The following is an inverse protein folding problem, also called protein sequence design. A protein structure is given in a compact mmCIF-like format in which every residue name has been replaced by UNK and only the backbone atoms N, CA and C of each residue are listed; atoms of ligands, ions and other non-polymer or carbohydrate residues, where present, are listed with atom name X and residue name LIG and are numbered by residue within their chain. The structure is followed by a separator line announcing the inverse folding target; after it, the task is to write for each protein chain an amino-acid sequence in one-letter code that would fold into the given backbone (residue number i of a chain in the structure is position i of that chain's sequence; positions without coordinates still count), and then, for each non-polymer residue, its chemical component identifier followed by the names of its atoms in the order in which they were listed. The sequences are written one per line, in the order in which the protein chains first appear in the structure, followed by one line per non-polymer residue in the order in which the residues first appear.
data_IF_559348749210
#
_entry.id   IF_559348749210
#
_cell.length_a   1.000
_cell.length_b   1.000
_cell.length_c   1.000
_cell.angle_alpha   90.00
_cell.angle_beta   90.00
_cell.angle_gamma   90.00
#
_symmetry.space_group_name_H-M   'P 1'
#
loop_
_entity.id
_entity.type
_entity.pdbx_description
1 polymer ?
#
# COMPACT_ATOMS: atom_id res chain seq x y z
N UNK A 1 -15.57 27.27 -22.43
CA UNK A 1 -16.68 26.69 -22.84
C UNK A 1 -17.93 26.83 -21.91
N UNK A 2 -19.29 27.00 -22.89
CA UNK A 2 -20.21 27.07 -22.92
C UNK A 2 -20.67 25.98 -21.78
N UNK A 3 -21.72 26.37 -20.54
CA UNK A 3 -21.93 24.96 -19.77
C UNK A 3 -23.07 24.57 -20.30
N UNK A 4 -23.95 25.38 -21.26
CA UNK A 4 -24.47 24.99 -21.96
C UNK A 4 -24.50 23.65 -23.08
N UNK A 5 -23.45 23.84 -23.18
CA UNK A 5 -22.55 22.73 -24.45
C UNK A 5 -21.48 21.99 -23.55
N UNK A 6 -21.47 21.18 -22.04
CA UNK A 6 -20.87 20.34 -21.39
C UNK A 6 -21.69 19.77 -21.06
N UNK A 7 -21.24 18.09 -21.26
CA UNK A 7 -21.13 17.36 -20.93
C UNK A 7 -21.21 16.85 -19.61
N UNK A 8 -21.88 15.97 -18.92
CA UNK A 8 -21.77 16.15 -17.34
C UNK A 8 -22.86 17.25 -16.89
N UNK A 9 -24.16 17.00 -16.22
CA UNK A 9 -24.96 18.09 -15.62
C UNK A 9 -25.44 17.05 -14.13
N UNK A 10 -25.57 18.20 -13.25
CA UNK A 10 -25.31 18.12 -12.14
C UNK A 10 -26.46 17.18 -11.48
N UNK A 11 -26.55 16.21 -10.59
CA UNK A 11 -27.73 15.42 -10.22
C UNK A 11 -28.59 16.25 -9.02
N UNK A 12 -29.78 16.08 -8.70
CA UNK A 12 -30.41 16.50 -7.02
C UNK A 12 -30.27 15.33 -6.08
N UNK A 13 -30.49 13.84 -7.18
CA UNK A 13 -30.84 12.63 -5.83
C UNK A 13 -28.96 12.13 -5.88
N UNK A 14 -29.56 11.75 -4.92
CA UNK A 14 -28.08 10.65 -4.20
C UNK A 14 -28.34 9.36 -5.24
N UNK A 15 -26.61 8.69 -5.81
CA UNK A 15 -26.69 7.69 -6.42
C UNK A 15 -26.24 6.83 -5.27
N UNK A 16 -27.24 5.50 -5.70
CA UNK A 16 -27.25 4.38 -5.35
C UNK A 16 -25.53 3.81 -5.31
N UNK A 17 -25.08 2.95 -3.97
CA UNK A 17 -23.54 2.43 -4.28
C UNK A 17 -22.74 3.57 -3.62
N UNK A 18 -23.03 5.16 -3.55
CA UNK A 18 -21.95 6.47 -2.77
C UNK A 18 -22.11 6.41 -1.26
N UNK A 19 -21.36 5.49 -0.76
CA UNK A 19 -21.13 5.86 0.83
C UNK A 19 -20.73 7.19 1.68
N UNK A 20 -19.37 7.05 0.54
CA UNK A 20 -18.35 8.48 1.31
C UNK A 20 -19.23 9.40 0.42
N UNK A 21 -18.62 10.75 0.99
CA UNK A 21 -19.31 11.89 0.82
C UNK A 21 -18.82 12.64 -0.24
N UNK A 22 -17.03 12.36 -0.58
CA UNK A 22 -16.34 13.11 -1.63
C UNK A 22 -17.23 11.97 -2.97
N UNK A 23 -17.42 10.41 -3.05
CA UNK A 23 -17.73 9.78 -3.98
C UNK A 23 -19.14 10.71 -4.51
N UNK A 24 -20.11 10.71 -3.62
CA UNK A 24 -21.68 11.22 -3.86
C UNK A 24 -21.28 12.33 -4.19
N UNK A 25 -20.26 13.51 -3.94
CA UNK A 25 -20.34 15.18 -4.56
C UNK A 25 -19.91 14.97 -5.93
N UNK A 26 -18.66 14.11 -6.02
CA UNK A 26 -18.04 13.99 -8.04
C UNK A 26 -19.20 13.53 -8.63
N UNK A 27 -20.06 11.91 -8.48
CA UNK A 27 -21.33 12.34 -9.13
C UNK A 27 -22.13 13.04 -9.08
N UNK A 28 -22.78 13.46 -8.61
CA UNK A 28 -23.56 14.56 -8.04
C UNK A 28 -23.25 15.63 -9.11
N UNK A 29 -22.13 16.25 -9.33
CA UNK A 29 -21.20 17.43 -9.67
C UNK A 29 -21.10 16.71 -11.07
N UNK A 30 -21.21 15.71 -11.72
CA UNK A 30 -21.00 15.59 -12.96
C UNK A 30 -19.55 15.26 -13.59
N UNK A 31 -18.98 15.14 -12.17
CA UNK A 31 -17.10 14.89 -12.50
C UNK A 31 -16.82 13.64 -13.07
N UNK A 32 -17.43 12.45 -12.56
CA UNK A 32 -16.95 11.12 -12.48
C UNK A 32 -18.13 10.69 -13.21
N UNK A 33 -18.17 9.54 -13.97
CA UNK A 33 -19.39 8.56 -14.02
C UNK A 33 -19.40 6.92 -14.27
N UNK A 34 -19.52 6.11 -13.21
CA UNK A 34 -19.18 4.60 -12.80
C UNK A 34 -19.45 3.86 -14.16
N UNK A 35 -18.80 3.22 -15.10
CA UNK A 35 -18.62 2.05 -15.67
C UNK A 35 -18.85 0.83 -15.48
N UNK A 36 -17.95 0.45 -14.90
CA UNK A 36 -18.25 -0.22 -13.96
C UNK A 36 -17.43 -0.96 -12.26
N UNK A 37 -17.97 -1.49 -11.43
CA UNK A 37 -17.76 -1.48 -10.03
C UNK A 37 -16.08 -0.97 -9.88
N UNK A 38 -15.28 -0.01 -9.46
CA UNK A 38 -13.95 0.50 -9.09
C UNK A 38 -13.19 0.92 -10.76
N UNK A 39 -14.48 1.04 -11.88
CA UNK A 39 -14.21 1.66 -12.93
C UNK A 39 -14.96 3.15 -13.38
N UNK A 40 -14.20 4.01 -13.72
CA UNK A 40 -14.81 5.16 -13.58
C UNK A 40 -14.47 5.75 -15.05
N UNK A 41 -15.38 6.75 -15.79
CA UNK A 41 -14.92 7.86 -16.90
C UNK A 41 -15.01 8.96 -15.87
N UNK A 42 -13.70 10.29 -16.50
CA UNK A 42 -13.63 11.13 -15.83
C UNK A 42 -14.40 12.15 -16.92
N UNK A 43 -15.57 12.73 -16.51
CA UNK A 43 -16.29 13.70 -17.46
C UNK A 43 -15.77 14.69 -17.31
N UNK A 44 -15.73 16.35 -18.67
CA UNK A 44 -15.01 17.54 -18.55
C UNK A 44 -14.01 18.24 -17.43
N UNK A 45 -15.13 18.46 -16.43
CA UNK A 45 -14.83 19.11 -14.96
C UNK A 45 -13.81 18.17 -14.33
N UNK A 46 -14.05 17.16 -14.12
CA UNK A 46 -13.22 15.80 -13.25
C UNK A 46 -11.63 15.62 -14.38
N UNK A 47 -11.86 15.04 -15.34
CA UNK A 47 -10.68 15.43 -16.08
C UNK A 47 -9.69 16.47 -16.24
N UNK A 48 -10.65 18.19 -16.39
CA UNK A 48 -9.81 19.15 -15.96
C UNK A 48 -8.95 19.06 -14.50
N UNK A 49 -9.54 18.38 -13.79
CA UNK A 49 -9.05 18.25 -12.22
C UNK A 49 -7.82 17.41 -11.77
N UNK A 50 -7.94 16.08 -13.04
CA UNK A 50 -7.06 15.28 -13.13
C UNK A 50 -5.58 16.01 -13.82
N UNK A 51 -6.38 16.74 -15.00
CA UNK A 51 -4.87 17.46 -15.85
C UNK A 51 -4.41 18.48 -15.32
N UNK A 52 -4.87 19.07 -14.16
CA UNK A 52 -4.21 20.17 -12.98
C UNK A 52 -3.60 19.03 -12.11
N UNK A 53 -3.80 18.32 -11.70
CA UNK A 53 -2.83 17.73 -10.91
C UNK A 53 -1.82 17.05 -11.59
N UNK A 54 -1.89 16.72 -12.45
CA UNK A 54 -0.96 15.81 -13.71
C UNK A 54 -0.01 16.91 -13.95
N UNK A 55 -0.32 18.05 -14.03
CA UNK A 55 0.86 19.02 -13.94
C UNK A 55 1.43 19.57 -13.23
N UNK A 56 1.09 19.85 -12.29
CA UNK A 56 1.53 20.07 -10.35
C UNK A 56 2.67 19.12 -10.78
N UNK A 57 2.18 18.03 -10.57
CA UNK A 57 3.40 16.62 -10.35
C UNK A 57 4.57 16.62 -11.18
N UNK A 58 4.17 16.62 -12.56
CA UNK A 58 4.80 16.60 -13.53
C UNK A 58 6.15 18.24 -13.00
N UNK A 59 5.35 19.06 -13.00
CA UNK A 59 6.44 20.55 -12.64
C UNK A 59 7.19 20.46 -11.87
N UNK A 60 6.46 19.72 -10.48
CA UNK A 60 7.67 19.55 -9.56
C UNK A 60 8.72 18.82 -9.73
N UNK A 61 8.58 17.78 -10.25
CA UNK A 61 9.24 16.62 -10.40
C UNK A 61 10.20 16.87 -11.57
N UNK A 62 10.10 17.47 -12.67
CA UNK A 62 10.75 17.97 -13.64
C UNK A 62 12.04 19.15 -12.98
N UNK A 63 11.74 20.01 -11.63
CA UNK A 63 12.29 20.86 -10.86
C UNK A 63 13.58 20.12 -10.71
N UNK A 64 13.41 18.91 -10.09
CA UNK A 64 14.26 18.22 -9.48
C UNK A 64 15.11 16.88 -11.03
N UNK A 65 15.10 17.34 -11.69
CA UNK A 65 15.53 16.53 -12.75
C UNK A 65 15.27 15.10 -13.30
N UNK A 66 13.51 14.65 -12.71
CA UNK A 66 13.49 13.77 -12.41
C UNK A 66 12.59 13.76 -14.15
N UNK A 67 12.65 12.34 -14.92
CA UNK A 67 12.67 12.14 -16.51
C UNK A 67 11.74 11.41 -16.54
N UNK A 68 10.72 12.03 -17.22
CA UNK A 68 9.14 11.65 -17.92
C UNK A 68 9.62 10.38 -18.92
N UNK A 69 8.97 9.61 -18.90
CA UNK A 69 8.85 8.78 -19.86
C UNK A 69 7.59 7.82 -19.90
N UNK A 70 7.01 7.34 -20.85
CA UNK A 70 5.65 6.37 -20.65
C UNK A 70 6.15 4.68 -20.83
N UNK A 71 6.14 4.25 -20.21
CA UNK A 71 5.74 2.68 -20.48
C UNK A 71 4.77 2.13 -20.74
N UNK A 72 4.67 1.23 -21.36
CA UNK A 72 3.45 0.59 -21.81
C UNK A 72 2.54 -0.49 -20.86
N UNK A 73 1.25 -0.21 -20.74
CA UNK A 73 0.06 -0.82 -19.92
C UNK A 73 -0.12 -2.24 -19.95
N UNK A 74 0.33 -2.83 -20.78
CA UNK A 74 0.19 -4.50 -21.10
C UNK A 74 1.57 -5.05 -21.34
N UNK A 75 2.00 -5.77 -20.27
CA UNK A 75 3.12 -6.29 -19.94
C UNK A 75 3.21 -7.55 -20.10
N UNK A 76 4.33 -8.54 -20.99
CA UNK A 76 4.36 -9.89 -20.72
C UNK A 76 4.55 -10.26 -19.95
N UNK A 77 3.52 -11.90 -19.31
CA UNK A 77 3.66 -11.95 -18.23
C UNK A 77 5.27 -13.11 -17.76
N UNK A 78 5.88 -13.01 -19.08
CA UNK A 78 7.58 -13.43 -18.77
C UNK A 78 8.48 -12.83 -18.09
N UNK A 79 7.87 -11.27 -18.27
CA UNK A 79 9.18 -10.34 -17.70
C UNK A 79 8.64 -10.34 -15.59
N UNK A 80 7.57 -10.38 -15.44
CA UNK A 80 6.49 -10.76 -14.28
C UNK A 80 7.15 -12.09 -13.68
N UNK A 81 7.56 -13.13 -14.44
CA UNK A 81 8.06 -14.53 -13.86
C UNK A 81 9.39 -14.27 -13.84
N UNK A 82 10.24 -13.44 -13.97
CA UNK A 82 11.53 -13.37 -14.06
C UNK A 82 11.73 -12.58 -12.22
N UNK A 83 11.00 -11.97 -12.08
CA UNK A 83 10.77 -11.12 -10.48
C UNK A 83 10.13 -12.54 -9.55
N UNK A 84 9.28 -13.19 -9.65
CA UNK A 84 8.73 -14.08 -9.30
C UNK A 84 6.93 -13.29 -8.68
N UNK A 85 6.89 -11.65 -9.13
CA UNK A 85 5.95 -11.55 -8.64
C UNK A 85 4.52 -11.40 -9.47
N UNK A 86 4.58 -12.54 -10.46
CA UNK A 86 3.48 -12.93 -11.38
C UNK A 86 2.84 -13.77 -10.34
N UNK A 87 3.16 -14.79 -9.13
CA UNK A 87 3.11 -15.99 -8.38
C UNK A 87 2.72 -15.27 -7.04
N UNK A 88 3.27 -13.64 -6.63
CA UNK A 88 3.68 -13.31 -5.33
C UNK A 88 2.24 -12.07 -5.49
N UNK A 89 1.75 -11.54 -6.75
CA UNK A 89 0.64 -10.65 -6.87
C UNK A 89 -0.76 -11.13 -7.77
N UNK A 90 -0.32 -12.70 -8.12
CA UNK A 90 -1.51 -13.53 -8.71
C UNK A 90 -2.95 -13.28 -8.23
N UNK A 91 -2.98 -12.51 -7.19
CA UNK A 91 -4.75 -12.14 -6.28
C UNK A 91 -5.23 -10.53 -7.01
N UNK A 92 -4.26 -9.78 -7.65
CA UNK A 92 -4.77 -8.78 -7.60
C UNK A 92 -3.98 -8.52 -9.40
N UNK A 93 -3.64 -9.27 -10.02
CA UNK A 93 -3.34 -9.23 -11.73
C UNK A 93 -4.52 -9.46 -12.79
N UNK A 94 -4.91 -9.02 -13.61
CA UNK A 94 -5.60 -9.67 -14.86
C UNK A 94 -4.08 -9.83 -15.73
N UNK A 95 -4.67 -11.16 -15.91
CA UNK A 95 -3.60 -11.53 -16.92
C UNK A 95 -5.01 -12.36 -18.11
N UNK A 96 -3.81 -12.42 -19.15
CA UNK A 96 -5.19 -12.79 -20.32
C UNK A 96 -3.81 -12.96 -22.01
N UNK A 97 -4.65 -14.07 -22.35
CA UNK A 97 -4.65 -14.69 -23.58
C UNK A 97 -4.56 -13.93 -24.83
N UNK A 98 -3.48 -13.14 -25.52
CA UNK A 98 -3.99 -12.79 -26.46
C UNK A 98 -4.51 -13.56 -27.77
N UNK A 99 -5.34 -13.33 -28.90
CA UNK A 99 -5.95 -14.27 -29.98
C UNK A 99 -4.89 -14.80 -30.83
N UNK A 100 -3.50 -14.04 -30.77
CA UNK A 100 -2.82 -14.57 -31.34
C UNK A 100 -1.38 -15.15 -31.20
N UNK A 101 -1.41 -15.60 -29.44
CA UNK A 101 -0.53 -16.08 -28.67
C UNK A 101 -0.04 -15.34 -27.87
N UNK A 102 0.46 -15.98 -27.13
CA UNK A 102 1.33 -14.76 -25.97
C UNK A 102 0.19 -14.76 -24.85
N UNK A 103 0.50 -14.54 -23.54
CA UNK A 103 0.12 -14.34 -22.23
C UNK A 103 0.82 -12.75 -21.73
N UNK A 104 -0.18 -12.31 -21.30
CA UNK A 104 -0.04 -10.60 -20.75
C UNK A 104 -0.91 -10.37 -20.02
N UNK A 105 -0.44 -9.27 -18.75
CA UNK A 105 -1.18 -8.65 -17.94
C UNK A 105 -1.39 -7.37 -18.00
N UNK A 106 -2.18 -6.70 -17.22
CA UNK A 106 -2.51 -5.71 -17.49
C UNK A 106 -1.81 -4.67 -16.34
N UNK A 107 -1.04 -3.81 -16.01
CA UNK A 107 0.10 -3.43 -15.16
C UNK A 107 -0.64 -3.06 -14.01
N UNK A 108 -0.11 -3.66 -12.94
CA UNK A 108 -0.26 -2.74 -11.56
C UNK A 108 0.59 -1.79 -11.14
N UNK A 109 1.69 -1.65 -11.74
CA UNK A 109 2.97 -1.02 -11.53
C UNK A 109 3.77 -1.80 -12.36
N UNK A 110 5.27 -0.99 -12.46
CA UNK A 110 6.05 -1.33 -13.49
C UNK A 110 7.56 -1.15 -13.09
N UNK A 111 7.55 -1.81 -11.46
CA UNK A 111 9.29 -2.01 -11.28
C UNK A 111 9.64 -3.48 -12.69
N UNK A 112 9.51 -3.86 -13.05
CA UNK A 112 9.88 -5.02 -13.93
C UNK A 112 10.13 -4.46 -15.50
N UNK A 113 9.27 -3.21 -16.03
CA UNK A 113 9.91 -2.78 -17.43
C UNK A 113 11.02 -1.99 -17.20
N UNK A 114 10.60 -1.07 -16.07
CA UNK A 114 11.47 -0.02 -15.68
C UNK A 114 12.85 -0.74 -15.53
N UNK A 115 12.93 -1.74 -14.36
CA UNK A 115 14.19 -2.35 -14.62
C UNK A 115 14.84 -2.53 -15.80
N UNK A 116 13.65 -3.58 -17.21
CA UNK A 116 14.21 -4.14 -18.38
C UNK A 116 15.05 -2.45 -18.99
N UNK A 117 14.15 -1.53 -18.93
CA UNK A 117 14.79 -0.19 -19.23
C UNK A 117 16.31 -0.39 -18.89
N UNK A 118 16.52 -0.27 -17.68
CA UNK A 118 17.68 0.17 -16.94
C UNK A 118 18.92 -0.55 -17.36
N UNK A 119 18.72 -2.43 -17.32
CA UNK A 119 19.19 -2.89 -17.62
C UNK A 119 20.20 -2.92 -18.95
N UNK A 120 19.25 -2.31 -20.07
CA UNK A 120 19.34 -1.89 -21.29
C UNK A 120 20.54 -0.57 -21.47
N UNK A 121 20.23 0.34 -21.17
CA UNK A 121 20.79 1.64 -21.21
C UNK A 121 21.32 2.28 -19.95
N UNK A 122 21.41 1.83 -19.05
CA UNK A 122 22.32 1.72 -17.57
C UNK A 122 23.55 0.71 -17.62
N UNK A 123 25.14 0.98 -18.62
CA UNK A 123 25.71 0.56 -18.60
C UNK A 123 27.31 0.44 -17.52
N UNK A 124 27.12 1.92 -16.95
CA UNK A 124 28.12 2.52 -16.11
C UNK A 124 27.64 3.08 -15.39
N UNK A 125 28.71 2.81 -13.94
CA UNK A 125 28.18 3.81 -12.71
C UNK A 125 27.96 5.04 -12.87
N UNK A 126 28.78 5.65 -13.61
CA UNK A 126 28.62 7.18 -14.39
C UNK A 126 27.55 7.31 -15.04
N UNK A 127 26.91 6.21 -15.34
CA UNK A 127 25.19 6.97 -16.13
C UNK A 127 24.58 7.25 -14.30
N UNK A 128 24.91 6.77 -13.33
CA UNK A 128 23.90 6.97 -12.29
C UNK A 128 24.35 8.35 -11.66
N UNK A 129 23.60 8.95 -10.74
CA UNK A 129 22.23 8.51 -10.66
C UNK A 129 21.12 8.64 -11.28
N UNK A 130 20.02 8.22 -11.53
CA UNK A 130 18.78 8.37 -12.71
C UNK A 130 17.47 8.44 -11.85
N UNK A 131 16.60 9.64 -11.96
CA UNK A 131 15.61 9.20 -11.76
C UNK A 131 14.04 9.01 -12.73
N UNK A 132 13.88 8.03 -13.22
CA UNK A 132 12.85 8.27 -14.22
C UNK A 132 11.19 7.85 -13.67
N UNK A 133 10.44 8.39 -14.41
CA UNK A 133 8.93 8.96 -13.60
C UNK A 133 7.78 8.39 -14.64
N UNK A 134 6.66 8.06 -14.73
CA UNK A 134 5.65 8.24 -15.79
C UNK A 134 4.15 8.59 -14.71
N UNK A 135 3.15 9.07 -15.46
CA UNK A 135 2.11 9.37 -14.91
C UNK A 135 1.08 8.62 -15.69
N UNK A 136 0.35 7.57 -15.99
CA UNK A 136 0.13 6.39 -16.04
C UNK A 136 -1.19 5.24 -15.34
N UNK A 137 -2.05 5.30 -16.44
CA UNK A 137 -3.29 4.17 -15.61
C UNK A 137 -2.45 2.92 -15.24
N UNK A 138 -3.16 2.34 -13.96
CA UNK A 138 -2.75 1.06 -14.09
C UNK A 138 -4.09 0.01 -13.19
N UNK A 139 -3.71 -0.83 -13.48
CA UNK A 139 -5.15 -1.61 -13.22
C UNK A 139 -4.74 -2.96 -12.25
N UNK A 140 -5.74 -3.27 -11.07
CA UNK A 140 -5.12 -3.92 -9.95
C UNK A 140 -6.69 -4.33 -9.79
N UNK A 141 -6.77 -6.13 -10.07
CA UNK A 141 -8.62 -6.65 -9.48
C UNK A 141 -8.62 -6.56 -8.58
N UNK A 142 -9.06 -5.84 -7.27
CA UNK A 142 -9.09 -5.56 -6.17
C UNK A 142 -10.71 -5.86 -6.16
N UNK A 143 -10.70 -6.82 -4.97
CA UNK A 143 -11.43 -7.79 -4.36
C UNK A 143 -12.52 -6.43 -3.84
N UNK A 144 -12.76 -5.90 -3.49
CA UNK A 144 -13.05 -4.80 -2.82
C UNK A 144 -12.60 -3.15 -3.20
N UNK A 145 -13.68 -2.92 -3.57
CA UNK A 145 -13.53 -1.52 -4.60
C UNK A 145 -14.49 -0.78 -3.54
N UNK A 146 -13.82 0.69 -2.47
CA UNK A 146 -14.64 1.13 -1.48
C UNK A 146 -14.43 2.93 -1.70
N UNK A 147 -15.14 3.72 -1.58
CA UNK A 147 -14.48 4.93 -1.77
C UNK A 147 -14.49 5.70 -2.78
N UNK A 148 -15.20 5.19 -3.77
CA UNK A 148 -15.42 5.81 -5.10
C UNK A 148 -14.12 6.04 -5.56
N UNK A 149 -13.24 7.19 -5.82
CA UNK A 149 -11.77 6.80 -6.56
C UNK A 149 -10.74 6.82 -5.70
N UNK A 150 -11.10 6.56 -4.54
CA UNK A 150 -10.37 6.23 -3.21
C UNK A 150 -9.91 4.68 -3.36
N UNK A 151 -10.69 3.39 -3.77
CA UNK A 151 -10.03 2.27 -3.59
C UNK A 151 -10.47 2.01 -5.50
N UNK A 152 -9.85 1.86 -6.63
CA UNK A 152 -10.63 1.24 -7.91
C UNK A 152 -9.71 0.02 -8.41
N UNK A 153 -10.69 -0.17 -9.41
CA UNK A 153 -9.93 -1.22 -10.25
C UNK A 153 -9.10 -0.75 -10.48
N UNK A 154 -8.94 0.81 -12.24
CA UNK A 154 -8.63 0.96 -12.41
C UNK A 154 -8.44 2.55 -12.12
N UNK A 155 -6.84 3.12 -11.93
CA UNK A 155 -6.52 4.42 -11.55
C UNK A 155 -5.39 5.24 -12.22
N UNK A 156 -5.77 6.53 -12.06
CA UNK A 156 -4.25 7.03 -12.49
C UNK A 156 -2.94 6.76 -11.31
N UNK A 157 -2.00 6.56 -11.90
CA UNK A 157 -0.84 7.26 -10.68
C UNK A 157 0.18 7.49 -11.58
N UNK A 158 1.43 8.14 -10.48
CA UNK A 158 2.41 8.40 -10.89
C UNK A 158 3.29 7.64 -9.93
N UNK A 159 3.91 7.21 -10.84
CA UNK A 159 5.35 6.23 -9.98
C UNK A 159 6.36 6.32 -10.74
N UNK A 160 7.38 6.53 -9.90
CA UNK A 160 9.02 7.19 -10.11
C UNK A 160 10.06 5.88 -9.93
N UNK A 161 11.17 5.64 -10.33
CA UNK A 161 11.89 4.77 -10.01
C UNK A 161 13.20 5.34 -9.78
N UNK A 162 13.96 5.32 -8.50
CA UNK A 162 15.24 5.59 -8.97
C UNK A 162 16.40 4.40 -9.21
N UNK A 163 17.44 5.07 -9.65
CA UNK A 163 18.80 3.63 -10.26
C UNK A 163 20.18 4.37 -9.22
N UNK A 164 20.71 3.92 -8.14
CA UNK A 164 21.72 4.78 -7.70
C UNK A 164 22.89 3.51 -7.53
N UNK A 165 23.91 3.97 -7.72
CA UNK A 165 25.33 3.30 -7.73
C UNK A 165 25.48 3.07 -6.62
N UNK A 166 25.05 3.54 -5.43
CA UNK A 166 25.24 2.38 -3.76
C UNK A 166 23.97 3.27 -2.52
N UNK A 167 23.94 2.75 -1.97
CA UNK A 167 22.97 3.37 -0.68
C UNK A 167 22.65 5.02 -0.35
N UNK A 168 24.26 5.25 -0.56
CA UNK A 168 24.22 6.95 -0.27
C UNK A 168 23.41 7.45 -1.34
N UNK A 169 23.58 7.24 -2.56
CA UNK A 169 23.10 7.41 -3.80
C UNK A 169 21.36 7.51 -3.30
N UNK A 170 21.10 5.83 -3.27
CA UNK A 170 19.81 5.77 -3.29
C UNK A 170 18.83 7.02 -1.83
N UNK A 171 19.48 6.98 -1.04
CA UNK A 171 19.30 7.88 0.26
C UNK A 171 19.24 9.48 -0.31
N UNK A 172 19.64 9.93 -0.72
CA UNK A 172 19.39 11.11 -2.05
C UNK A 172 18.30 11.22 -2.63
N UNK A 173 18.52 10.17 -2.99
CA UNK A 173 16.99 9.57 -4.21
C UNK A 173 15.75 9.87 -3.87
N UNK A 174 15.78 9.10 -3.09
CA UNK A 174 14.44 9.03 -1.54
C UNK A 174 14.45 10.12 -0.92
N UNK A 175 15.75 11.29 -0.52
CA UNK A 175 15.19 12.13 0.38
C UNK A 175 14.59 13.52 -1.12
N UNK A 176 15.26 13.46 -2.33
CA UNK A 176 14.89 14.03 -3.66
C UNK A 176 13.27 14.05 -3.65
N UNK A 177 12.97 13.00 -3.37
CA UNK A 177 11.75 12.34 -4.03
C UNK A 177 10.70 12.49 -2.64
N UNK A 178 11.19 12.52 -1.65
CA UNK A 178 10.36 12.76 -0.59
C UNK A 178 9.92 14.30 -0.26
N UNK A 179 10.83 15.56 -0.53
CA UNK A 179 10.77 16.71 -0.97
C UNK A 179 10.16 16.95 -1.85
N UNK A 180 10.07 16.46 -3.24
CA UNK A 180 9.21 16.59 -4.27
C UNK A 180 7.99 16.16 -3.72
N UNK A 181 7.10 15.05 -3.40
CA UNK A 181 6.31 15.05 -2.85
C UNK A 181 5.40 15.93 -1.57
N UNK A 182 6.50 16.17 -0.52
CA UNK A 182 6.10 17.35 0.34
C UNK A 182 5.16 18.60 -0.95
N UNK A 183 5.87 18.94 -1.81
CA UNK A 183 6.61 20.10 -2.37
C UNK A 183 4.97 19.85 -3.31
N UNK A 184 4.79 18.92 -4.22
CA UNK A 184 3.54 18.42 -4.66
C UNK A 184 2.15 18.63 -4.17
N UNK A 185 2.24 18.00 -2.49
CA UNK A 185 0.86 18.07 -1.58
C UNK A 185 0.55 19.12 -1.03
N UNK A 186 1.81 20.09 -0.97
CA UNK A 186 1.51 21.18 -0.69
C UNK A 186 0.87 22.62 -1.77
N UNK A 187 1.48 22.12 -3.11
CA UNK A 187 0.42 23.03 -4.23
C UNK A 187 -0.47 22.62 -4.52
N UNK A 188 -0.80 21.30 -4.12
CA UNK A 188 -2.31 20.78 -4.05
C UNK A 188 -3.04 20.90 -2.98
N UNK A 189 -2.89 21.90 -1.45
CA UNK A 189 -3.46 22.42 -0.75
C UNK A 189 -3.85 20.67 0.36
N UNK A 190 -3.11 20.34 0.28
CA UNK A 190 -3.01 18.40 1.04
C UNK A 190 -2.50 19.02 2.56
N UNK A 191 -3.26 18.79 3.57
CA UNK A 191 -2.31 18.53 4.67
C UNK A 191 -1.96 17.01 4.77
N UNK A 192 -0.57 16.79 4.55
CA UNK A 192 -0.23 15.33 4.92
C UNK A 192 0.45 14.94 5.88
N UNK A 193 0.67 14.21 6.70
CA UNK A 193 1.37 13.43 7.28
C UNK A 193 2.20 12.67 7.21
N UNK A 194 3.29 12.06 7.07
CA UNK A 194 4.91 11.31 6.71
C UNK A 194 4.34 10.29 7.82
N UNK A 195 3.95 8.82 7.64
CA UNK A 195 4.67 8.10 8.47
C UNK A 195 5.13 6.61 8.04
N UNK A 196 5.68 5.73 8.69
CA UNK A 196 6.58 4.71 8.59
C UNK A 196 5.82 3.71 7.95
N UNK A 197 5.74 2.61 6.66
CA UNK A 197 5.14 1.97 6.53
C UNK A 197 5.87 1.01 6.32
N UNK A 198 4.98 -0.28 5.84
CA UNK A 198 5.41 -1.73 5.47
C UNK A 198 5.99 -1.93 3.52
N UNK A 199 7.19 -2.29 3.37
CA UNK A 199 7.29 -2.32 2.01
C UNK A 199 6.62 -3.14 0.73
N UNK A 200 5.65 -4.06 2.00
CA UNK A 200 4.95 -4.94 1.25
C UNK A 200 5.70 -5.59 0.30
N UNK A 201 5.02 -6.41 -1.00
CA UNK A 201 4.52 -6.71 -1.81
C UNK A 201 5.78 -6.28 -2.81
N UNK A 202 6.10 -5.11 -2.95
CA UNK A 202 7.20 -4.22 -3.52
C UNK A 202 8.62 -4.85 -3.46
N UNK A 203 8.80 -5.20 -1.99
CA UNK A 203 9.82 -5.17 -1.20
C UNK A 203 10.94 -3.55 -1.48
N UNK A 204 11.44 -4.28 -0.20
CA UNK A 204 12.61 -3.02 0.05
C UNK A 204 13.13 -2.59 1.73
N UNK A 205 13.93 -1.88 1.97
CA UNK A 205 13.45 -0.77 3.43
C UNK A 205 13.06 0.37 3.11
N UNK A 206 12.94 1.08 4.57
CA UNK A 206 12.97 2.78 4.31
C UNK A 206 11.62 2.96 3.80
N UNK A 207 10.35 2.51 3.82
CA UNK A 207 9.37 2.81 3.26
C UNK A 207 8.48 4.11 4.02
N UNK A 208 7.89 4.87 3.46
CA UNK A 208 7.37 6.03 3.79
C UNK A 208 5.64 6.54 3.15
N UNK A 209 5.24 6.56 4.03
CA UNK A 209 3.55 6.64 3.50
C UNK A 209 3.04 8.58 3.99
N UNK A 210 2.25 9.34 2.31
CA UNK A 210 1.67 10.27 2.73
C UNK A 210 0.91 10.13 2.74
N UNK A 211 0.02 10.09 4.28
CA UNK A 211 -1.30 10.57 4.70
C UNK A 211 -2.52 11.38 5.05
N UNK A 212 -3.81 11.65 4.47
CA UNK A 212 -4.60 12.47 4.63
C UNK A 212 -5.65 12.16 5.43
N UNK A 213 -5.40 12.98 6.80
CA UNK A 213 -6.23 12.66 7.59
C UNK A 213 -7.41 12.56 7.41
N UNK A 214 -8.45 11.75 7.69
CA UNK A 214 -9.79 11.26 7.37
C UNK A 214 -10.71 10.31 8.02
N UNK A 215 -11.46 10.86 8.43
CA UNK A 215 -13.17 9.75 9.22
C UNK A 215 -13.11 8.54 8.58
N UNK A 216 -13.13 8.43 7.12
CA UNK A 216 -13.06 7.64 6.07
C UNK A 216 -11.92 6.90 5.49
N UNK A 217 -10.26 7.19 6.32
CA UNK A 217 -9.66 6.17 5.72
C UNK A 217 -9.28 5.02 6.14
N UNK A 218 -9.30 3.88 5.15
CA UNK A 218 -8.77 2.82 5.28
C UNK A 218 -7.75 2.44 6.27
N UNK A 219 -6.84 2.83 6.22
CA UNK A 219 -5.32 3.10 7.07
C UNK A 219 -5.60 3.81 8.32
N UNK A 220 -4.68 3.05 9.38
CA UNK A 220 -4.66 3.26 10.69
C UNK A 220 -3.40 3.60 10.89
N UNK A 221 -3.20 5.04 11.93
CA UNK A 221 -1.97 5.44 11.57
C UNK A 221 -1.40 5.35 13.74
N UNK A 222 -0.92 4.78 14.22
CA UNK A 222 -0.03 5.10 15.13
C UNK A 222 0.44 6.48 15.57
N UNK A 223 0.08 7.46 16.15
CA UNK A 223 1.00 8.76 16.46
C UNK A 223 1.43 8.93 18.02
N UNK A 224 3.11 9.24 18.43
CA UNK A 224 3.53 9.57 19.32
C UNK A 224 2.83 11.19 20.05
N UNK A 225 2.29 11.49 21.20
CA UNK A 225 1.91 12.18 21.69
C UNK A 225 3.32 12.66 22.28
N UNK A 226 4.30 12.27 22.28
CA UNK A 226 5.48 13.04 23.50
C UNK A 226 6.66 12.86 22.03
N UNK A 227 6.53 12.75 20.80
CA UNK A 227 7.45 12.60 20.12
C UNK A 227 7.15 12.61 18.54
N UNK A 228 8.12 12.61 17.59
CA UNK A 228 8.07 13.30 15.99
C UNK A 228 7.70 11.32 15.40
N UNK A 229 7.61 10.17 16.28
CA UNK A 229 7.23 8.89 15.63
C UNK A 229 5.74 8.62 15.38
N UNK A 230 5.63 8.89 13.80
CA UNK A 230 4.15 8.16 13.42
C UNK A 230 4.57 7.13 12.15
N UNK A 231 3.53 6.00 12.60
CA UNK A 231 4.15 4.80 11.33
C UNK A 231 2.34 3.93 11.30
N UNK A 232 2.27 3.58 10.13
CA UNK A 232 1.50 2.80 9.86
C UNK A 232 1.15 1.36 11.24
N UNK A 233 -0.34 0.93 11.47
CA UNK A 233 0.14 -0.09 12.53
C UNK A 233 0.53 -1.17 11.94
N UNK A 234 0.49 -1.49 10.61
CA UNK A 234 0.96 -2.72 10.30
C UNK A 234 2.86 -2.55 10.45
N UNK A 235 3.39 -1.28 10.43
CA UNK A 235 4.99 -1.13 10.78
C UNK A 235 5.44 -0.73 12.01
N UNK A 236 4.31 -0.10 12.97
CA UNK A 236 4.25 0.34 14.22
C UNK A 236 4.80 -0.57 15.27
N UNK A 237 6.06 0.17 15.99
CA UNK A 237 7.07 -0.30 17.18
C UNK A 237 6.31 0.10 17.72
N UNK A 238 6.51 -0.96 19.39
CA UNK A 238 6.26 -0.10 20.82
C UNK A 238 7.38 -0.63 21.63
N UNK A 239 7.69 -0.09 23.18
CA UNK A 239 8.37 -0.40 23.81
C UNK A 239 7.31 -1.67 24.65
N UNK A 240 7.78 -2.66 25.16
CA UNK A 240 7.22 -3.74 25.65
C UNK A 240 7.32 -3.13 27.09
N UNK A 241 6.05 -3.22 27.52
CA UNK A 241 5.87 -2.56 29.19
C UNK A 241 6.45 -4.10 29.65
N UNK A 242 7.88 -3.82 30.67
CA UNK A 242 8.31 -4.81 31.46
C UNK A 242 7.11 -5.11 33.16
N UNK A 243 6.41 -6.09 32.85
CA UNK A 243 5.92 -6.38 34.16
C UNK A 243 6.91 -7.23 35.01
N UNK A 244 6.18 -6.77 36.50
CA UNK A 244 7.12 -7.55 37.63
C UNK A 244 7.12 -9.00 37.58
N UNK A 245 8.07 -10.00 37.12
CA UNK A 245 8.33 -11.43 36.97
C UNK A 245 8.23 -12.15 38.42
N UNK A 246 7.80 -12.86 38.55
CA UNK A 246 8.01 -13.42 40.00
C UNK A 246 9.55 -14.28 39.17
N UNK A 247 10.66 -13.98 40.64
CA UNK A 247 12.14 -14.48 39.80
C UNK A 247 12.07 -15.87 39.78
N UNK A 248 11.28 -16.55 40.98
CA UNK A 248 11.54 -17.87 41.37
C UNK A 248 10.86 -18.78 40.39
N UNK A 249 11.30 -19.71 39.53
CA UNK A 249 10.88 -20.16 38.92
C UNK A 249 10.03 -21.47 39.21
N UNK A 250 8.94 -21.47 39.63
CA UNK A 250 7.99 -22.36 39.78
C UNK A 250 8.29 -23.93 38.75
N UNK A 251 7.80 -25.25 40.01
CA UNK A 251 7.36 -26.38 38.99
C UNK A 251 6.22 -26.11 38.02
N UNK A 252 6.13 -27.23 36.55
CA UNK A 252 5.36 -27.09 36.41
C UNK A 252 4.35 -28.20 36.51
N UNK A 253 3.01 -27.75 36.79
CA UNK A 253 1.97 -28.40 36.92
C UNK A 253 0.97 -28.43 36.00
N UNK A 254 0.08 -29.78 35.17
CA UNK A 254 -0.91 -30.13 34.44
C UNK A 254 -2.15 -29.46 35.44
N UNK A 255 -3.10 -28.57 34.95
CA UNK A 255 -4.27 -28.09 35.20
C UNK A 255 -5.31 -28.58 34.58
N UNK A 256 -6.57 -29.15 35.15
CA UNK A 256 -7.68 -29.51 33.94
C UNK A 256 -8.98 -28.07 33.75
N UNK A 257 -8.16 -27.64 32.29
CA UNK A 257 -9.25 -26.41 32.17
C UNK A 257 -10.38 -26.70 31.37
N UNK A 258 -11.12 -27.92 32.00
CA UNK A 258 -12.68 -28.15 30.92
C UNK A 258 -13.05 -26.91 30.34
N UNK A 259 -13.81 -26.46 28.98
CA UNK A 259 -14.36 -25.86 28.47
C UNK A 259 -13.99 -24.09 28.47
N UNK A 260 -12.72 -24.03 28.75
CA UNK A 260 -12.11 -23.05 29.10
C UNK A 260 -11.50 -22.40 27.70
N UNK A 261 -12.15 -21.24 26.66
CA UNK A 261 -11.56 -20.38 25.72
C UNK A 261 -11.28 -19.46 26.32
N UNK A 262 -9.90 -18.81 25.35
CA UNK A 262 -9.99 -17.81 25.36
C UNK A 262 -8.53 -17.49 26.56
N UNK A 263 -8.04 -16.35 26.88
CA UNK A 263 -6.94 -15.86 28.00
C UNK A 263 -7.40 -15.12 29.11
N UNK A 264 -8.55 -14.36 29.16
CA UNK A 264 -9.04 -13.33 30.32
C UNK A 264 -10.11 -14.65 30.92
N UNK A 265 -10.69 -16.21 30.37
CA UNK A 265 -11.29 -16.74 31.20
C UNK A 265 -10.10 -17.66 31.80
N UNK A 266 -8.95 -18.27 31.34
CA UNK A 266 -7.96 -18.71 31.73
C UNK A 266 -7.29 -18.32 32.78
N UNK A 267 -7.12 -16.90 32.45
CA UNK A 267 -6.08 -15.92 33.64
C UNK A 267 -7.42 -16.29 34.95
N UNK A 268 -8.26 -16.14 34.78
CA UNK A 268 -9.54 -16.11 35.66
C UNK A 268 -9.47 -17.21 36.59
N UNK A 269 -9.50 -18.37 36.03
CA UNK A 269 -9.35 -19.78 36.07
C UNK A 269 -7.84 -20.19 37.29
N UNK A 270 -7.18 -19.31 36.58
CA UNK A 270 -5.58 -19.57 37.32
C UNK A 270 -5.06 -18.60 38.48
N UNK A 271 -6.29 -17.40 38.65
CA UNK A 271 -5.97 -16.91 39.33
C UNK A 271 -4.20 -15.70 38.98
N UNK A 272 -4.75 -15.65 37.75
CA UNK A 272 -3.25 -14.70 37.23
C UNK A 272 -3.41 -13.54 36.69
N UNK A 273 -2.39 -12.66 36.32
CA UNK A 273 -2.65 -11.42 35.23
C UNK A 273 -2.79 -12.29 34.07
N UNK A 274 -3.28 -11.61 32.42
CA UNK A 274 -3.19 -12.17 31.57
C UNK A 274 -1.93 -11.58 30.47
N UNK A 275 -0.83 -10.93 31.32
CA UNK A 275 0.44 -11.05 30.96
C UNK A 275 0.93 -12.16 31.18
N UNK A 276 0.52 -12.92 32.33
CA UNK A 276 1.20 -13.97 32.35
C UNK A 276 1.20 -15.46 31.83
N UNK A 277 0.12 -15.22 30.94
CA UNK A 277 -0.61 -15.97 29.95
C UNK A 277 0.56 -16.18 28.40
N UNK A 278 0.63 -17.29 27.89
CA UNK A 278 0.79 -16.99 26.11
C UNK A 278 -0.47 -17.94 25.43
N UNK A 279 -0.10 -17.18 24.53
CA UNK A 279 -0.85 -17.65 23.60
C UNK A 279 -0.08 -18.32 22.49
N UNK A 280 -0.33 -19.36 22.26
CA UNK A 280 0.31 -20.22 20.79
C UNK A 280 -0.43 -20.22 19.55
N UNK A 281 -0.18 -19.68 18.54
CA UNK A 281 -1.11 -19.99 17.39
C UNK A 281 -0.55 -20.94 16.38
N UNK A 282 -0.90 -21.75 15.86
CA UNK A 282 -0.70 -22.51 14.75
C UNK A 282 -0.41 -21.93 13.46
N UNK A 283 0.56 -21.36 12.90
CA UNK A 283 0.79 -21.04 11.29
C UNK A 283 1.09 -21.72 10.50
N UNK A 284 0.64 -21.97 9.02
CA UNK A 284 0.90 -22.72 7.72
C UNK A 284 1.67 -21.55 7.33
N UNK A 285 2.82 -21.30 7.22
CA UNK A 285 4.07 -20.59 6.67
C UNK A 285 4.56 -21.07 5.11
N UNK A 286 4.10 -21.29 3.90
CA UNK A 286 4.74 -21.72 2.79
C UNK A 286 4.48 -23.08 2.75
N UNK A 287 5.48 -23.99 2.70
CA UNK A 287 5.41 -25.39 3.28
C UNK A 287 5.62 -25.93 4.54
N UNK A 288 6.11 -24.45 5.50
CA UNK A 288 6.42 -24.76 6.96
C UNK A 288 4.84 -24.84 7.62
N UNK A 289 4.95 -25.46 8.75
CA UNK A 289 3.57 -25.39 10.04
C UNK A 289 4.53 -24.50 11.24
N UNK A 290 4.23 -23.47 11.85
CA UNK A 290 5.09 -22.92 12.88
C UNK A 290 4.13 -22.84 14.09
N UNK A 291 5.16 -22.58 15.30
CA UNK A 291 4.12 -22.36 16.24
C UNK A 291 4.84 -20.76 17.01
N UNK A 292 3.78 -19.77 16.90
CA UNK A 292 3.96 -18.34 17.08
C UNK A 292 2.90 -18.13 18.71
N UNK A 293 4.10 -18.00 19.28
CA UNK A 293 3.92 -17.53 20.99
C UNK A 293 3.97 -16.19 21.26
N UNK A 294 2.91 -15.62 21.88
CA UNK A 294 2.50 -13.75 22.12
C UNK A 294 2.42 -13.93 23.50
N UNK A 295 2.18 -13.08 24.12
CA UNK A 295 2.01 -12.62 25.74
C UNK A 295 0.12 -12.61 24.93
N UNK A 296 -0.32 -13.07 26.46
CA UNK A 296 -1.77 -13.30 26.41
C UNK A 296 -2.28 -11.87 25.97
N UNK A 297 -2.30 -10.59 26.33
CA UNK A 297 -2.76 -9.37 26.19
C UNK A 297 -2.69 -9.07 24.66
N UNK A 298 -1.44 -9.50 23.79
CA UNK A 298 -1.03 -9.21 22.53
C UNK A 298 -1.69 -10.12 21.18
N UNK A 299 -1.76 -9.68 20.01
CA UNK A 299 -2.00 -9.88 18.72
C UNK A 299 -1.06 -10.14 17.81
N UNK A 300 -0.80 -11.19 17.18
CA UNK A 300 -0.22 -11.62 16.20
C UNK A 300 -0.31 -10.65 14.84
N UNK A 301 0.46 -9.67 14.47
CA UNK A 301 0.77 -9.18 13.44
C UNK A 301 1.42 -9.80 12.41
N UNK A 302 0.19 -10.37 11.67
CA UNK A 302 0.27 -11.35 10.29
C UNK A 302 1.31 -10.90 9.25
N UNK A 303 1.37 -9.50 9.29
CA UNK A 303 2.12 -8.77 8.16
C UNK A 303 3.38 -9.02 9.17
N UNK A 304 3.75 -8.37 9.74
CA UNK A 304 5.59 -8.37 10.72
C UNK A 304 5.75 -9.97 10.57
N UNK A 305 4.79 -10.79 10.80
CA UNK A 305 4.96 -12.08 11.29
C UNK A 305 5.90 -12.81 9.55
N UNK A 306 4.91 -12.28 8.61
CA UNK A 306 5.62 -12.69 7.36
C UNK A 306 6.61 -12.01 6.71
N UNK A 307 6.74 -10.85 7.07
CA UNK A 307 8.15 -10.15 7.05
C UNK A 307 9.60 -10.61 7.89
N UNK A 308 9.05 -11.23 8.95
CA UNK A 308 10.18 -11.78 9.94
C UNK A 308 10.05 -13.23 9.17
N UNK A 309 9.28 -13.71 8.59
CA UNK A 309 9.80 -15.15 8.23
C UNK A 309 10.27 -15.25 6.55
N UNK A 310 9.83 -13.67 5.57
CA UNK A 310 10.11 -14.24 4.09
C UNK A 310 9.57 -14.93 3.78
N UNK A 311 7.91 -15.29 4.28
CA UNK A 311 6.85 -16.37 3.67
C UNK A 311 6.40 -15.64 2.51
N UNK A 312 5.24 -16.50 1.48
CA UNK A 312 4.59 -15.57 0.85
C UNK A 312 3.27 -15.57 0.83
N UNK A 313 3.22 -16.96 1.96
CA UNK A 313 1.64 -17.13 2.15
C UNK A 313 1.80 -17.57 3.67
N UNK A 314 1.01 -17.00 4.44
CA UNK A 314 0.69 -16.97 5.95
C UNK A 314 -1.16 -17.58 6.10
N UNK A 315 -0.82 -18.46 6.82
CA UNK A 315 -2.61 -18.62 7.04
C UNK A 315 -2.38 -19.65 8.59
N UNK A 316 -3.48 -19.04 9.63
CA UNK A 316 -3.84 -19.36 10.36
C UNK A 316 -4.73 -20.43 10.85
#
# INVERSE_FOLDING_TARGET
MKYSQLVGKTSRQKMPGSDNVGHQLLLRAGFITPVAAGIYSFLPFGFRVLDKIDYIIKEELAKRSVQHILMPFVHPVTLWDETGRLTKMKKILAVFDAQHGGKYLLAPTHEETVTDIARHFITSYKDLPVILNQNQWKYRDEVRVTGGLLRTREFFMQDAYSFDADEAGLEKSFSLMSEAYHAIFSRLGLAVTVVKADSGAIGGTGSEEFMVESDIGEDRIFACDHCDYKANVEKAESQVPLHDQEREQKSMKKVLGKGIIGVEPLAKYLNISVYQTTKTLIYQADDRVIAVCVRGEYNVSEIKLTNLLGCMNLTL
#
